data_IF_174941486799
#
_entry.id   IF_174941486799
#
_cell.length_a   1.000
_cell.length_b   1.000
_cell.length_c   1.000
_cell.angle_alpha   90.00
_cell.angle_beta   90.00
_cell.angle_gamma   90.00
#
_symmetry.space_group_name_H-M   'P 1'
#
loop_
_entity.id
_entity.type
_entity.pdbx_description
1 polymer ?
#
# COMPACT_ATOMS: atom_id res chain seq x y z
N UNK A 1 -0.95 -10.76 -25.24
CA UNK A 1 -0.47 -12.06 -24.06
C UNK A 1 -1.03 -13.23 -23.74
N UNK A 2 -0.66 -14.16 -23.48
CA UNK A 2 -1.46 -14.94 -23.16
C UNK A 2 -1.75 -15.43 -21.85
N UNK A 3 -2.97 -15.91 -21.48
CA UNK A 3 -3.08 -15.37 -20.15
C UNK A 3 -1.95 -16.14 -18.62
N UNK A 4 -1.11 -17.48 -19.28
CA UNK A 4 -0.11 -17.91 -18.57
C UNK A 4 0.62 -17.09 -18.67
N UNK A 5 1.72 -16.43 -19.33
CA UNK A 5 2.71 -15.06 -19.38
C UNK A 5 1.45 -14.19 -18.29
N UNK A 6 0.46 -13.62 -18.53
CA UNK A 6 -0.13 -12.11 -17.32
C UNK A 6 0.17 -13.61 -16.02
N UNK A 7 -0.72 -14.85 -15.96
CA UNK A 7 -0.38 -15.30 -14.50
C UNK A 7 1.19 -15.35 -13.81
N UNK A 8 2.22 -15.56 -14.50
CA UNK A 8 3.32 -15.73 -14.36
C UNK A 8 4.35 -14.30 -13.99
N UNK A 9 3.62 -13.46 -14.63
CA UNK A 9 4.19 -11.77 -14.31
C UNK A 9 3.42 -11.77 -12.82
N UNK A 10 2.27 -11.72 -12.72
CA UNK A 10 1.72 -11.44 -11.63
C UNK A 10 2.16 -12.27 -10.74
N UNK A 11 2.22 -13.58 -10.27
CA UNK A 11 3.12 -14.34 -9.51
C UNK A 11 4.68 -13.69 -9.24
N UNK A 12 5.30 -13.92 -10.25
CA UNK A 12 6.92 -13.08 -9.64
C UNK A 12 7.07 -11.87 -9.30
N UNK A 13 5.81 -10.75 -9.70
CA UNK A 13 5.58 -9.23 -8.84
C UNK A 13 5.34 -9.56 -7.46
N UNK A 14 4.66 -11.15 -7.00
CA UNK A 14 4.25 -11.74 -5.54
C UNK A 14 4.98 -11.94 -4.97
N UNK A 15 6.33 -12.49 -5.52
CA UNK A 15 7.54 -13.10 -5.38
C UNK A 15 8.78 -12.18 -4.36
N UNK A 16 8.40 -11.10 -5.07
CA UNK A 16 9.06 -9.57 -4.80
C UNK A 16 8.20 -8.86 -3.12
N UNK A 17 7.29 -9.54 -3.05
CA UNK A 17 6.76 -9.06 -1.13
C UNK A 17 7.25 -8.69 -0.10
N UNK A 18 7.56 -7.30 -0.26
CA UNK A 18 8.65 -7.23 1.59
C UNK A 18 7.47 -6.41 2.46
N UNK A 19 7.39 -7.16 3.45
CA UNK A 19 6.89 -6.80 4.63
C UNK A 19 8.25 -5.67 5.24
N UNK A 20 7.59 -3.76 5.01
CA UNK A 20 8.82 -3.19 5.81
C UNK A 20 7.74 -2.15 6.63
N UNK A 21 8.40 -1.40 7.39
CA UNK A 21 7.81 -0.32 8.58
C UNK A 21 7.57 0.48 7.29
N UNK A 22 6.37 1.63 7.59
CA UNK A 22 6.20 3.25 7.35
C UNK A 22 7.79 4.05 6.90
N UNK A 23 8.47 3.49 8.04
CA UNK A 23 9.40 4.48 8.61
C UNK A 23 10.36 4.07 7.27
N UNK A 24 10.72 3.06 6.71
CA UNK A 24 11.62 2.40 6.13
C UNK A 24 11.35 3.25 4.51
N UNK A 25 10.00 3.40 4.13
CA UNK A 25 10.20 4.36 2.71
C UNK A 25 10.65 5.26 2.50
N UNK A 26 10.98 5.88 1.39
CA UNK A 26 12.01 7.02 0.99
C UNK A 26 11.02 8.12 1.20
N UNK A 27 11.79 9.10 1.57
CA UNK A 27 10.88 10.34 2.02
C UNK A 27 10.55 10.98 0.98
N UNK A 28 9.44 11.51 0.70
CA UNK A 28 8.87 12.38 -0.21
C UNK A 28 8.85 11.56 -1.59
N UNK A 29 8.35 10.42 -1.62
CA UNK A 29 8.31 9.80 -3.14
C UNK A 29 6.95 8.97 -2.73
N UNK A 30 6.41 8.63 -3.97
CA UNK A 30 4.89 8.57 -4.09
C UNK A 30 4.53 6.57 -4.17
N UNK A 31 3.85 6.14 -3.89
CA UNK A 31 4.03 5.19 -3.75
C UNK A 31 2.61 4.41 -4.09
N UNK A 32 2.20 4.05 -5.27
CA UNK A 32 0.16 4.10 -5.81
C UNK A 32 0.47 2.68 -4.70
N UNK A 33 -0.97 3.09 -4.34
CA UNK A 33 -1.65 1.85 -3.48
C UNK A 33 -1.97 0.59 -4.31
N UNK A 34 -1.80 -0.20 -4.47
CA UNK A 34 -2.62 -1.26 -5.31
C UNK A 34 -3.65 -2.02 -4.54
N UNK A 35 -3.50 -2.13 -3.48
CA UNK A 35 -4.76 -2.71 -2.59
C UNK A 35 -4.67 -2.57 -1.01
N UNK A 36 -5.96 -2.37 -0.67
CA UNK A 36 -5.41 -1.99 0.90
C UNK A 36 -6.76 -3.20 1.49
N UNK A 37 -6.72 -3.70 3.21
CA UNK A 37 -6.99 -4.69 3.33
C UNK A 37 -7.11 -4.14 4.72
N UNK A 38 -8.12 -4.13 5.76
CA UNK A 38 -8.40 -4.17 7.11
C UNK A 38 -8.19 -6.26 8.06
N UNK A 39 -6.97 -5.86 8.49
CA UNK A 39 -6.50 -7.06 9.16
C UNK A 39 -6.39 -6.72 11.11
N UNK A 40 -7.17 -7.90 11.45
CA UNK A 40 -6.82 -7.97 12.62
C UNK A 40 -5.67 -8.58 13.29
N UNK A 41 -4.43 -8.00 14.17
CA UNK A 41 -3.38 -8.41 14.52
C UNK A 41 -3.34 -8.60 15.99
N UNK A 42 -2.73 -9.04 16.85
CA UNK A 42 -2.37 -8.91 17.98
C UNK A 42 -2.50 -8.14 18.73
N UNK A 43 -2.29 -7.22 17.98
CA UNK A 43 -1.74 -5.66 18.50
C UNK A 43 -3.08 -4.67 18.33
N UNK A 44 -4.26 -5.72 17.74
CA UNK A 44 -5.29 -4.73 17.30
C UNK A 44 -5.53 -4.07 16.06
N UNK A 45 -6.74 -3.90 16.09
CA UNK A 45 -7.12 -3.60 14.41
C UNK A 45 -6.11 -2.63 13.58
N UNK A 46 -5.83 -2.77 12.72
CA UNK A 46 -4.68 -2.22 11.25
C UNK A 46 -5.27 -2.31 9.98
N UNK A 47 -4.81 -1.38 9.21
CA UNK A 47 -4.65 -1.49 7.58
C UNK A 47 -4.00 -1.66 6.83
N UNK A 48 -3.85 -2.91 6.58
CA UNK A 48 -2.82 -3.37 5.54
C UNK A 48 -2.88 -2.37 4.22
N UNK A 49 -1.96 -2.27 3.55
CA UNK A 49 -2.02 -1.46 2.13
C UNK A 49 -0.56 -2.22 1.24
N UNK A 50 -1.02 -2.84 -0.15
CA UNK A 50 0.09 -3.34 -0.95
C UNK A 50 -0.11 -1.98 -1.57
N UNK A 51 1.64 -1.25 -1.59
CA UNK A 51 1.89 -0.57 -2.74
C UNK A 51 2.65 -0.98 -3.51
N UNK A 52 2.83 -0.21 -4.93
CA UNK A 52 4.20 -0.16 -5.93
C UNK A 52 5.16 0.12 -5.65
N UNK A 53 6.26 -0.70 -5.59
CA UNK A 53 7.62 -0.23 -5.82
C UNK A 53 7.85 0.43 -7.05
N UNK A 54 7.63 1.13 -7.61
CA UNK A 54 7.89 2.02 -8.72
C UNK A 54 9.99 1.87 -9.00
N UNK A 55 10.54 1.55 -8.42
CA UNK A 55 11.96 1.69 -8.38
C UNK A 55 12.39 0.02 -8.53
N UNK A 56 11.95 -0.73 -7.73
CA UNK A 56 11.99 -2.66 -8.17
C UNK A 56 10.99 -2.96 -9.29
N UNK A 57 9.91 -2.03 -9.72
CA UNK A 57 8.79 -2.76 -9.85
C UNK A 57 7.90 -3.88 -9.09
N UNK A 58 8.67 -3.69 -8.02
CA UNK A 58 7.74 -4.84 -6.85
C UNK A 58 7.35 -4.64 -6.05
N UNK A 59 6.15 -4.92 -5.40
CA UNK A 59 4.94 -4.80 -4.13
C UNK A 59 5.71 -4.42 -2.65
N UNK A 60 5.18 -3.45 -1.34
CA UNK A 60 5.45 -3.54 -0.49
C UNK A 60 4.26 -3.62 0.38
N UNK A 61 4.20 -4.33 1.43
CA UNK A 61 3.35 -4.89 2.16
C UNK A 61 3.51 -3.67 3.53
N UNK A 62 3.07 -2.73 4.01
CA UNK A 62 3.10 -1.48 5.01
C UNK A 62 1.78 -1.86 5.40
N UNK A 63 1.69 -1.46 7.50
CA UNK A 63 0.75 -1.22 7.80
C UNK A 63 0.84 0.02 8.31
N UNK A 64 -0.74 0.50 7.81
CA UNK A 64 -1.17 1.77 8.69
C UNK A 64 -0.80 2.18 9.76
N UNK A 65 -0.55 3.67 10.55
CA UNK A 65 -0.75 3.68 12.08
C UNK A 65 -2.62 3.07 12.29
N UNK A 66 -2.59 3.25 13.61
CA UNK A 66 -3.60 2.57 14.11
C UNK A 66 -4.61 3.66 13.85
N UNK A 67 -4.26 5.20 14.14
CA UNK A 67 -5.13 6.40 14.16
C UNK A 67 -6.06 5.81 12.49
N UNK A 68 -5.57 5.35 11.73
CA UNK A 68 -6.22 5.38 10.68
C UNK A 68 -6.90 4.28 10.49
N UNK A 69 -8.10 4.35 10.34
CA UNK A 69 -9.35 3.27 9.59
C UNK A 69 -9.93 3.15 8.61
N UNK A 70 -10.03 2.08 8.04
CA UNK A 70 -11.07 2.29 7.30
C UNK A 70 -11.91 1.20 7.30
N UNK A 71 -13.45 1.75 6.74
CA UNK A 71 -14.50 1.14 6.63
C UNK A 71 -14.41 -0.29 5.81
N UNK A 72 -14.66 -1.33 5.62
CA UNK A 72 -14.35 -2.65 5.14
C UNK A 72 -15.38 -2.08 3.66
N UNK A 73 -16.56 -1.50 3.30
CA UNK A 73 -17.00 -1.37 2.09
C UNK A 73 -15.77 0.21 1.44
N UNK A 74 -15.64 1.01 2.45
CA UNK A 74 -14.55 1.44 1.33
C UNK A 74 -13.14 0.59 1.06
N UNK A 75 -12.61 0.11 1.82
CA UNK A 75 -11.54 -0.65 1.22
C UNK A 75 -12.24 -1.59 0.00
N UNK A 76 -13.23 -2.55 0.14
CA UNK A 76 -13.65 -3.31 -1.10
C UNK A 76 -14.13 -2.29 -2.04
N UNK A 77 -14.52 -0.87 -1.86
CA UNK A 77 -14.74 0.02 -3.35
C UNK A 77 -13.34 0.27 -4.16
N UNK A 78 -12.52 0.62 -3.35
CA UNK A 78 -10.78 0.89 -3.42
C UNK A 78 -10.07 -0.39 -4.03
N UNK A 79 -10.49 -1.52 -3.81
CA UNK A 79 -10.08 -2.73 -4.55
C UNK A 79 -10.52 -3.23 -5.80
N UNK A 80 -11.61 -2.77 -5.78
CA UNK A 80 -12.42 -2.83 -7.17
C UNK A 80 -12.03 -1.94 -7.92
N UNK A 81 -11.46 -0.66 -8.17
CA UNK A 81 -11.00 0.40 -8.56
C UNK A 81 -12.05 1.20 -8.61
N UNK A 82 -13.15 1.50 -7.84
CA UNK A 82 -13.72 2.80 -7.58
C UNK A 82 -13.68 3.83 -6.89
N UNK A 83 -13.09 4.84 -8.08
CA UNK A 83 -12.90 5.93 -7.26
C UNK A 83 -11.61 6.14 -7.55
N UNK A 84 -11.01 7.48 -6.78
CA UNK A 84 -9.86 7.45 -7.24
C UNK A 84 -8.28 6.82 -6.36
N UNK A 85 -7.65 6.24 -7.67
CA UNK A 85 -6.28 5.67 -7.70
C UNK A 85 -5.14 6.53 -6.18
N UNK A 86 -5.08 6.43 -5.31
CA UNK A 86 -3.74 6.96 -4.05
C UNK A 86 -2.48 6.58 -4.28
N UNK A 87 -1.76 7.65 -4.05
CA UNK A 87 -0.30 7.30 -3.70
C UNK A 87 -0.03 7.38 -2.49
N UNK A 88 0.63 6.79 -1.62
CA UNK A 88 1.03 6.74 -0.13
C UNK A 88 2.35 7.42 -0.28
N UNK A 89 2.56 8.46 0.38
CA UNK A 89 3.52 9.46 0.95
C UNK A 89 4.10 9.43 2.27
N UNK A 90 5.30 9.51 2.49
CA UNK A 90 6.49 9.21 3.77
C UNK A 90 6.88 10.37 3.45
N UNK A 91 6.50 11.13 4.29
CA UNK A 91 6.70 12.44 4.45
C UNK A 91 8.03 13.02 5.76
N UNK A 92 8.40 11.78 6.60
CA UNK A 92 9.08 12.07 7.78
C UNK A 92 9.04 11.68 9.04
N UNK A 93 9.35 11.35 10.07
CA UNK A 93 9.33 10.88 11.70
C UNK A 93 8.93 12.53 12.23
N UNK A 94 8.03 12.38 13.11
CA UNK A 94 8.15 13.74 14.37
C UNK A 94 7.42 13.21 15.65
N UNK A 95 8.77 13.49 16.29
CA UNK A 95 8.46 12.66 17.91
C UNK A 95 7.85 11.54 17.87
N UNK A 96 8.41 10.76 17.09
CA UNK A 96 8.19 9.03 16.83
C UNK A 96 6.92 9.02 16.10
N UNK A 97 6.22 10.21 15.90
CA UNK A 97 5.09 9.89 14.77
C UNK A 97 5.51 9.16 13.39
N UNK A 98 5.16 8.79 12.50
CA UNK A 98 5.44 9.04 11.08
C UNK A 98 4.13 10.26 10.66
N UNK A 99 5.15 11.11 9.87
CA UNK A 99 4.20 11.59 8.78
C UNK A 99 4.04 11.06 7.43
N UNK A 100 2.64 10.68 7.17
CA UNK A 100 2.36 10.36 6.20
C UNK A 100 0.89 11.15 5.52
N UNK A 101 1.45 11.18 4.16
CA UNK A 101 0.27 11.57 3.66
C UNK A 101 -0.70 10.18 2.16
N UNK A 102 -2.01 11.15 1.97
CA UNK A 102 -2.08 10.51 0.54
C UNK A 102 -2.36 10.91 -0.65
N UNK A 103 -2.07 11.11 -1.68
CA UNK A 103 -2.32 12.36 -2.65
C UNK A 103 -2.81 11.12 -4.16
N UNK A 104 -4.01 11.88 -4.76
CA UNK A 104 -4.69 11.37 -6.17
C UNK A 104 -3.53 11.08 -7.35
N UNK A 105 -3.29 10.19 -7.66
CA UNK A 105 -2.97 9.60 -9.06
C UNK A 105 -3.46 10.52 -10.19
N UNK A 106 -3.07 11.29 -10.63
CA UNK A 106 -3.41 11.84 -11.38
C UNK A 106 -2.66 10.83 -13.09
N UNK A 107 -3.18 10.02 -13.38
CA UNK A 107 -3.86 9.40 -14.56
C UNK A 107 -3.73 10.34 -15.80
#
# INVERSE_FOLDING_TARGET
MDTNTILLEALNAQCCNENISIGDLQKDVLYPVNFMKNIDTKFGFAVSCVLHDNSTGGTLNVFLPKVIMMAAEACESYNQGEGVRLSLVFRGMKNRIFAIGFERNLL
#
